data_IF_072923049796
#
_entry.id   IF_072923049796
#
_cell.length_a   1.000
_cell.length_b   1.000
_cell.length_c   1.000
_cell.angle_alpha   90.00
_cell.angle_beta   90.00
_cell.angle_gamma   90.00
#
_symmetry.space_group_name_H-M   'P 1'
#
loop_
_entity.id
_entity.type
_entity.pdbx_description
1 polymer ?
#
# COMPACT_ATOMS: atom_id res chain seq x y z
N UNK A 1 -37.20 -19.69 -22.85
CA UNK A 1 -36.63 -18.49 -21.74
C UNK A 1 -35.17 -18.44 -21.48
N UNK A 2 -34.46 -17.97 -22.25
CA UNK A 2 -32.50 -17.86 -22.14
C UNK A 2 -32.82 -15.75 -21.95
N UNK A 3 -32.69 -15.75 -20.56
CA UNK A 3 -32.55 -14.32 -20.17
C UNK A 3 -31.45 -13.86 -20.52
N UNK A 4 -30.95 -13.40 -21.61
CA UNK A 4 -29.55 -12.61 -22.11
C UNK A 4 -29.01 -11.55 -21.18
N UNK A 5 -28.14 -11.98 -20.11
CA UNK A 5 -27.22 -10.97 -18.95
C UNK A 5 -26.56 -9.91 -19.83
N UNK A 6 -27.47 -8.76 -20.22
CA UNK A 6 -26.24 -7.34 -20.78
C UNK A 6 -25.02 -7.37 -20.28
N UNK A 7 -24.17 -7.74 -21.45
CA UNK A 7 -23.00 -7.41 -21.76
C UNK A 7 -22.21 -5.94 -21.12
N UNK A 8 -22.05 -5.58 -19.69
CA UNK A 8 -21.50 -4.18 -19.71
C UNK A 8 -20.15 -4.06 -20.36
N UNK A 9 -20.28 -3.07 -21.27
CA UNK A 9 -18.78 -2.90 -21.79
C UNK A 9 -18.19 -1.79 -21.05
N UNK A 10 -17.70 -1.91 -20.33
CA UNK A 10 -16.41 -0.49 -19.73
C UNK A 10 -15.36 -0.90 -20.27
N UNK A 11 -14.84 -0.05 -21.63
CA UNK A 11 -13.58 0.34 -21.77
C UNK A 11 -12.43 0.50 -21.31
N UNK A 12 -11.12 0.51 -21.59
CA UNK A 12 -10.25 1.81 -22.06
C UNK A 12 -9.46 1.85 -19.90
N UNK A 13 -8.51 1.23 -20.77
CA UNK A 13 -7.17 2.48 -19.92
C UNK A 13 -6.98 1.82 -18.42
N UNK A 14 -5.69 0.83 -18.17
CA UNK A 14 -5.17 0.70 -16.81
C UNK A 14 -5.78 -0.86 -16.52
N UNK A 15 -4.77 -1.48 -15.55
CA UNK A 15 -4.96 -2.82 -15.46
C UNK A 15 -6.09 -2.97 -14.09
N UNK A 16 -6.37 -1.67 -13.69
CA UNK A 16 -7.82 -2.05 -12.59
C UNK A 16 -9.17 -2.69 -13.41
N UNK A 17 -9.28 -2.43 -14.95
CA UNK A 17 -10.44 -2.61 -15.51
C UNK A 17 -10.29 -4.00 -16.10
N UNK A 18 -9.39 -5.25 -15.84
CA UNK A 18 -9.16 -6.39 -16.26
C UNK A 18 -10.22 -7.15 -16.13
N UNK A 19 -11.00 -7.99 -16.99
CA UNK A 19 -12.21 -8.73 -16.43
C UNK A 19 -11.22 -10.13 -15.75
N UNK A 20 -11.69 -10.39 -14.26
CA UNK A 20 -10.88 -11.22 -13.49
C UNK A 20 -12.27 -12.53 -13.06
N UNK A 21 -11.89 -13.99 -13.16
CA UNK A 21 -12.60 -14.69 -12.55
C UNK A 21 -12.55 -14.68 -11.09
N UNK A 22 -13.94 -15.02 -10.85
CA UNK A 22 -14.30 -14.95 -9.01
C UNK A 22 -14.52 -16.55 -8.66
N UNK A 23 -14.29 -16.92 -7.76
CA UNK A 23 -14.43 -18.00 -7.00
C UNK A 23 -16.03 -18.44 -6.59
N UNK A 24 -16.35 -19.35 -6.73
CA UNK A 24 -17.62 -19.94 -6.75
C UNK A 24 -18.08 -19.32 -5.22
N UNK A 25 -17.36 -19.21 -4.21
CA UNK A 25 -18.01 -18.79 -2.70
C UNK A 25 -18.47 -17.00 -3.08
N UNK A 26 -16.97 -16.42 -4.29
CA UNK A 26 -17.82 -15.13 -4.28
C UNK A 26 -18.78 -14.53 -5.42
N UNK A 27 -18.64 -15.85 -6.08
CA UNK A 27 -19.69 -15.62 -6.91
C UNK A 27 -21.71 -15.71 -6.44
N UNK A 28 -21.18 -16.28 -5.21
CA UNK A 28 -22.74 -16.42 -4.48
C UNK A 28 -23.36 -15.17 -3.57
N UNK A 29 -22.59 -14.08 -3.69
CA UNK A 29 -22.57 -12.81 -3.37
C UNK A 29 -22.35 -12.44 -4.39
N UNK A 30 -21.91 -12.18 -5.53
CA UNK A 30 -21.68 -11.04 -6.72
C UNK A 30 -22.56 -11.48 -8.10
N UNK A 31 -23.14 -12.78 -7.56
CA UNK A 31 -24.17 -12.93 -8.67
C UNK A 31 -23.64 -13.56 -10.26
N UNK A 32 -22.13 -13.06 -10.38
CA UNK A 32 -21.61 -13.14 -11.58
C UNK A 32 -20.34 -14.33 -11.54
N UNK A 33 -19.68 -15.03 -12.41
CA UNK A 33 -19.07 -15.67 -12.53
C UNK A 33 -17.59 -14.69 -12.75
N UNK A 34 -17.59 -13.68 -13.58
CA UNK A 34 -16.56 -12.80 -13.99
C UNK A 34 -16.93 -11.27 -13.96
N UNK A 35 -15.97 -10.74 -13.40
CA UNK A 35 -16.08 -9.28 -12.65
C UNK A 35 -14.32 -8.26 -12.53
N UNK A 36 -14.26 -7.12 -13.06
CA UNK A 36 -13.36 -6.56 -12.73
C UNK A 36 -13.32 -6.36 -11.08
N UNK A 37 -12.11 -6.80 -10.69
CA UNK A 37 -11.90 -6.62 -9.70
C UNK A 37 -11.99 -4.97 -8.91
N UNK A 38 -12.28 -3.85 -9.31
CA UNK A 38 -12.95 -2.79 -8.97
C UNK A 38 -14.37 -2.73 -8.73
N UNK A 39 -15.29 -3.90 -9.58
CA UNK A 39 -16.28 -4.29 -9.58
C UNK A 39 -16.89 -4.72 -8.72
N UNK A 40 -16.40 -5.61 -8.16
CA UNK A 40 -16.27 -6.20 -6.98
C UNK A 40 -15.98 -5.81 -5.59
N UNK A 41 -15.50 -5.64 -5.78
CA UNK A 41 -15.32 -4.44 -4.55
C UNK A 41 -16.48 -3.94 -4.49
N UNK A 42 -16.98 -2.68 -5.38
CA UNK A 42 -17.93 -2.13 -5.28
C UNK A 42 -19.37 -2.85 -4.87
N UNK A 43 -19.53 -4.28 -5.33
CA UNK A 43 -20.42 -5.06 -5.32
C UNK A 43 -20.71 -5.72 -3.93
N UNK A 44 -19.62 -5.73 -3.32
CA UNK A 44 -19.46 -5.93 -2.08
C UNK A 44 -19.43 -4.75 -0.93
N UNK A 45 -18.89 -4.09 -1.26
CA UNK A 45 -19.87 -2.70 -0.30
C UNK A 45 -20.45 -2.20 -0.63
N UNK A 46 -21.69 -2.54 -1.98
CA UNK A 46 -23.23 -2.98 -1.66
C UNK A 46 -23.59 -3.38 -0.95
N UNK A 47 -23.63 -4.28 -0.79
CA UNK A 47 -23.91 -6.08 0.13
C UNK A 47 -23.65 -5.43 1.61
N UNK A 48 -22.34 -5.02 2.13
CA UNK A 48 -22.26 -4.59 3.07
C UNK A 48 -23.54 -3.78 3.66
N UNK A 49 -22.63 -2.68 3.33
CA UNK A 49 -24.18 -1.33 3.79
C UNK A 49 -25.60 -2.09 3.55
N UNK A 50 -25.96 -2.31 2.52
CA UNK A 50 -27.35 -2.87 2.50
C UNK A 50 -27.41 -3.97 3.76
N UNK A 51 -27.05 -4.83 4.50
CA UNK A 51 -27.51 -5.98 5.15
C UNK A 51 -26.82 -5.21 6.91
N UNK A 52 -26.15 -3.49 6.82
CA UNK A 52 -25.81 -2.77 7.96
C UNK A 52 -24.42 -3.92 8.73
N UNK A 53 -23.52 -4.43 7.57
CA UNK A 53 -22.86 -5.07 8.26
C UNK A 53 -21.36 -4.28 8.71
N UNK A 54 -21.51 -3.15 8.90
CA UNK A 54 -19.89 -1.97 9.04
C UNK A 54 -20.72 -1.83 10.60
N UNK A 55 -19.32 -2.01 11.48
CA UNK A 55 -19.65 -1.69 13.11
C UNK A 55 -19.90 0.16 13.00
N UNK A 56 -20.89 0.64 13.62
CA UNK A 56 -21.50 1.48 14.02
C UNK A 56 -20.01 2.66 14.80
N UNK A 57 -19.23 1.91 15.61
CA UNK A 57 -18.31 2.77 16.46
C UNK A 57 -17.17 2.99 15.72
N UNK A 58 -16.95 2.28 14.52
CA UNK A 58 -15.46 2.12 13.78
C UNK A 58 -16.49 1.46 12.32
N UNK A 59 -16.54 2.13 11.28
CA UNK A 59 -17.23 2.68 9.99
C UNK A 59 -15.88 1.35 8.78
N UNK A 60 -14.88 1.38 9.59
CA UNK A 60 -13.45 0.47 8.07
C UNK A 60 -13.84 -0.67 8.76
N UNK A 61 -14.70 -1.60 10.02
CA UNK A 61 -14.92 -2.88 10.47
C UNK A 61 -16.01 -3.82 9.75
N UNK A 62 -16.10 -4.40 9.04
CA UNK A 62 -16.96 -5.19 8.56
C UNK A 62 -17.13 -6.56 9.39
N UNK A 63 -18.30 -6.84 10.05
CA UNK A 63 -18.53 -8.43 10.48
C UNK A 63 -19.15 -9.17 9.59
N UNK A 64 -18.84 -10.12 9.33
CA UNK A 64 -18.76 -11.08 8.35
C UNK A 64 -20.39 -11.87 8.91
N UNK A 65 -20.97 -11.90 7.91
CA UNK A 65 -22.32 -12.55 7.98
C UNK A 65 -21.97 -14.06 7.28
N UNK A 66 -22.34 -15.06 6.96
CA UNK A 66 -22.65 -16.82 6.75
C UNK A 66 -21.36 -16.02 5.20
N UNK A 67 -22.33 -15.69 4.66
CA UNK A 67 -21.97 -15.38 3.36
C UNK A 67 -20.60 -14.81 2.98
N UNK A 68 -19.94 -14.05 3.73
CA UNK A 68 -19.14 -13.43 3.92
C UNK A 68 -17.87 -13.96 4.55
N UNK A 69 -18.33 -14.73 5.42
CA UNK A 69 -17.57 -15.92 6.92
C UNK A 69 -17.11 -17.04 5.26
N UNK A 70 -18.16 -17.38 4.20
CA UNK A 70 -17.60 -18.52 4.01
C UNK A 70 -16.29 -18.10 2.63
N UNK A 71 -16.10 -17.05 2.34
CA UNK A 71 -15.32 -16.03 1.28
C UNK A 71 -14.06 -16.04 2.24
N UNK A 72 -14.05 -14.96 3.50
CA UNK A 72 -12.91 -14.41 4.21
C UNK A 72 -12.42 -15.34 5.33
N UNK A 73 -13.03 -16.30 5.88
CA UNK A 73 -13.19 -17.27 6.71
C UNK A 73 -12.44 -16.85 8.05
N UNK A 74 -13.21 -15.44 8.28
CA UNK A 74 -12.86 -14.51 9.39
C UNK A 74 -13.77 -14.39 10.09
N UNK A 75 -14.02 -13.91 11.16
CA UNK A 75 -15.40 -13.18 12.13
C UNK A 75 -15.63 -11.90 11.39
N UNK A 76 -14.55 -10.81 11.62
CA UNK A 76 -14.73 -9.88 11.36
C UNK A 76 -13.44 -9.39 10.20
N UNK A 77 -13.47 -8.11 9.56
CA UNK A 77 -12.30 -7.78 8.52
C UNK A 77 -12.52 -6.52 8.47
N UNK A 78 -11.67 -5.76 7.77
CA UNK A 78 -11.44 -4.11 7.99
C UNK A 78 -11.04 -4.01 6.41
N UNK A 79 -11.38 -3.09 5.68
CA UNK A 79 -11.29 -2.81 4.45
C UNK A 79 -9.82 -3.24 3.55
N UNK A 80 -8.92 -2.91 4.52
CA UNK A 80 -7.20 -3.53 3.55
C UNK A 80 -7.08 -4.83 3.10
N UNK A 81 -7.76 -5.85 4.67
CA UNK A 81 -7.90 -6.71 4.85
C UNK A 81 -8.59 -7.07 3.94
N UNK A 82 -9.75 -6.68 3.77
CA UNK A 82 -10.85 -7.19 2.61
C UNK A 82 -10.28 -7.61 1.32
N UNK A 83 -9.22 -6.49 0.86
CA UNK A 83 -8.76 -6.14 -0.28
C UNK A 83 -7.90 -7.38 -0.64
N UNK A 84 -6.94 -7.59 0.34
CA UNK A 84 -5.98 -8.87 0.68
C UNK A 84 -6.93 -10.15 0.43
N UNK A 85 -7.74 -10.59 0.99
CA UNK A 85 -8.14 -11.23 1.26
C UNK A 85 -9.14 -11.84 -0.29
N UNK A 86 -9.12 -10.54 -0.79
CA UNK A 86 -10.08 -10.74 -2.16
C UNK A 86 -9.10 -11.48 -3.58
N UNK A 87 -7.75 -10.80 -2.86
CA UNK A 87 -6.55 -11.48 -4.24
C UNK A 87 -5.99 -13.17 -4.24
N UNK A 88 -6.95 -13.80 -3.29
CA UNK A 88 -7.31 -15.77 -3.22
C UNK A 88 -8.22 -15.76 -3.95
N UNK A 89 -9.37 -14.93 -4.20
CA UNK A 89 -10.56 -15.31 -4.83
C UNK A 89 -10.82 -14.69 -6.13
N UNK A 90 -9.82 -13.61 -7.00
CA UNK A 90 -9.87 -12.98 -7.98
C UNK A 90 -8.30 -13.34 -8.88
N UNK A 91 -9.15 -14.49 -10.05
CA UNK A 91 -7.59 -15.14 -10.67
C UNK A 91 -7.48 -13.74 -12.19
N UNK A 92 -6.87 -13.58 -12.34
CA UNK A 92 -6.85 -12.70 -13.91
C UNK A 92 -7.20 -13.76 -15.31
N UNK A 93 -8.27 -13.49 -15.55
CA UNK A 93 -8.75 -14.19 -16.92
C UNK A 93 -7.55 -14.00 -17.83
N UNK A 94 -6.08 -14.71 -17.86
CA UNK A 94 -5.74 -14.67 -19.22
C UNK A 94 -6.24 -15.19 -20.27
N UNK A 95 -7.40 -14.78 -21.67
CA UNK A 95 -7.71 -15.52 -22.51
C UNK A 95 -6.16 -15.65 -23.19
N UNK A 96 -5.88 -16.74 -23.18
CA UNK A 96 -4.52 -17.62 -23.08
C UNK A 96 -5.40 -18.46 -24.12
N UNK A 97 -4.72 -17.98 -25.97
CA UNK A 97 -4.51 -19.09 -27.00
C UNK A 97 -2.94 -20.04 -26.43
N UNK A 98 -3.05 -20.88 -25.46
CA UNK A 98 -2.00 -21.98 -25.35
C UNK A 98 -2.54 -22.61 -24.21
N UNK A 99 -3.21 -23.90 -24.08
CA UNK A 99 -2.89 -24.68 -23.53
C UNK A 99 -2.23 -25.34 -22.13
N UNK A 100 -2.15 -26.37 -21.49
CA UNK A 100 -3.17 -26.37 -19.78
C UNK A 100 -1.60 -26.84 -19.17
N UNK A 101 -1.38 -25.89 -17.98
CA UNK A 101 -0.23 -26.26 -16.58
C UNK A 101 -1.02 -26.34 -15.91
N UNK A 102 -1.91 -27.48 -15.68
CA UNK A 102 -1.96 -28.16 -14.02
C UNK A 102 -0.92 -27.84 -13.34
N UNK A 103 -1.09 -27.16 -12.12
CA UNK A 103 -0.49 -26.97 -10.58
C UNK A 103 -1.23 -27.37 -9.56
N UNK A 104 -1.34 -28.75 -9.14
CA UNK A 104 -1.68 -28.69 -7.86
C UNK A 104 -1.18 -28.30 -6.81
N UNK A 105 -1.54 -28.76 -5.68
CA UNK A 105 -1.37 -27.47 -4.48
C UNK A 105 -0.45 -27.96 -3.68
N UNK A 106 0.55 -26.84 -2.96
CA UNK A 106 1.01 -26.45 -1.52
C UNK A 106 1.93 -27.12 -1.25
N UNK A 107 3.24 -27.02 -0.83
CA UNK A 107 3.92 -27.50 0.81
C UNK A 107 5.00 -26.15 0.93
N UNK A 108 4.18 -26.05 2.58
CA UNK A 108 5.25 -25.66 3.65
C UNK A 108 6.37 -26.01 3.86
N UNK A 109 7.64 -25.42 3.86
CA UNK A 109 8.75 -24.92 5.05
C UNK A 109 9.16 -23.89 5.36
N UNK A 110 9.20 -24.59 6.66
CA UNK A 110 10.14 -23.49 8.03
C UNK A 110 11.05 -23.77 8.81
N UNK A 111 11.94 -22.75 8.85
CA UNK A 111 13.21 -22.50 9.30
C UNK A 111 14.69 -23.65 8.97
N UNK A 112 15.67 -23.70 9.52
CA UNK A 112 16.63 -22.75 9.88
C UNK A 112 18.00 -22.37 9.97
N UNK A 113 18.91 -21.19 10.33
CA UNK A 113 20.17 -20.90 10.65
C UNK A 113 21.24 -21.62 9.62
N UNK A 114 23.17 -21.36 10.28
CA UNK A 114 23.30 -19.75 10.34
C UNK A 114 24.67 -19.94 9.82
N UNK A 115 25.40 -18.95 10.04
CA UNK A 115 27.39 -18.79 10.23
C UNK A 115 27.83 -17.71 8.56
N UNK A 116 28.15 -16.89 8.69
CA UNK A 116 29.17 -15.90 8.96
C UNK A 116 30.54 -16.73 8.16
N UNK A 117 30.77 -15.66 7.35
CA UNK A 117 32.20 -15.36 7.59
C UNK A 117 32.36 -14.46 6.00
N UNK A 118 33.52 -13.17 6.29
CA UNK A 118 33.26 -12.05 5.33
C UNK A 118 34.47 -12.26 3.81
N UNK A 119 34.30 -11.41 3.00
CA UNK A 119 35.31 -10.81 2.56
C UNK A 119 34.60 -10.00 1.33
N UNK A 120 35.89 -9.09 1.07
CA UNK A 120 35.70 -7.16 0.49
C UNK A 120 35.46 -7.43 -0.57
N UNK A 121 33.86 -6.61 -1.43
CA UNK A 121 33.95 -6.33 -2.52
C UNK A 121 32.77 -5.13 -2.75
N UNK A 122 32.93 -4.41 -2.96
CA UNK A 122 32.29 -2.83 -3.32
C UNK A 122 31.02 -3.25 -3.73
N UNK A 123 29.96 -2.46 -3.25
CA UNK A 123 28.18 -2.98 -3.72
C UNK A 123 28.60 -2.35 -5.08
N UNK A 124 28.56 -2.37 -6.19
CA UNK A 124 28.18 -2.76 -8.13
C UNK A 124 27.02 -1.82 -7.46
N UNK A 125 27.07 -0.59 -7.91
CA UNK A 125 26.20 0.76 -8.10
C UNK A 125 24.71 -0.22 -9.08
N UNK A 126 23.76 -0.46 -8.20
CA UNK A 126 21.97 -0.92 -9.03
C UNK A 126 21.74 0.39 -9.00
N UNK A 127 22.28 0.94 -10.56
CA UNK A 127 20.97 1.75 -11.53
C UNK A 127 19.57 1.08 -10.80
N UNK A 128 18.81 2.17 -9.86
CA UNK A 128 18.06 2.35 -9.32
C UNK A 128 16.82 3.42 -9.26
N UNK A 129 16.05 3.45 -10.17
CA UNK A 129 14.85 3.94 -10.06
C UNK A 129 14.93 5.62 -10.05
N UNK A 130 14.26 6.48 -10.54
CA UNK A 130 14.28 7.92 -9.95
C UNK A 130 13.39 8.25 -8.99
N UNK A 131 13.43 7.23 -7.92
CA UNK A 131 12.95 7.15 -6.29
C UNK A 131 13.94 7.65 -5.57
N UNK A 132 15.13 7.22 -5.90
CA UNK A 132 16.74 7.14 -5.50
C UNK A 132 17.74 7.90 -5.90
N UNK A 133 17.43 9.03 -6.83
CA UNK A 133 18.52 9.84 -7.12
C UNK A 133 18.49 10.60 -5.99
N UNK A 134 19.76 10.84 -5.98
CA UNK A 134 20.54 11.83 -5.19
C UNK A 134 20.37 13.27 -5.09
N UNK A 135 19.24 14.04 -4.07
CA UNK A 135 19.29 15.57 -4.31
C UNK A 135 19.50 16.56 -3.32
N UNK A 136 19.69 17.63 -3.56
CA UNK A 136 20.21 18.81 -2.70
C UNK A 136 19.34 19.46 -1.87
N UNK A 137 20.04 19.07 -0.39
CA UNK A 137 18.46 19.79 0.61
C UNK A 137 19.29 20.34 1.39
N UNK A 138 18.15 21.68 1.97
CA UNK A 138 18.07 22.84 2.50
C UNK A 138 18.81 22.85 3.24
N UNK A 139 19.41 24.28 3.77
CA UNK A 139 20.58 23.98 4.81
C UNK A 139 19.40 24.13 6.38
N UNK A 140 18.33 23.79 6.32
CA UNK A 140 17.62 23.86 7.54
C UNK A 140 17.27 22.05 7.47
N UNK A 141 17.14 21.33 6.72
CA UNK A 141 17.67 19.91 6.44
C UNK A 141 18.76 19.80 6.67
N UNK A 142 20.07 19.74 6.23
CA UNK A 142 21.10 19.22 6.62
C UNK A 142 21.57 19.81 8.54
N UNK A 143 21.15 20.86 8.82
CA UNK A 143 20.92 21.20 10.50
C UNK A 143 20.19 20.32 11.30
N UNK A 144 19.24 19.27 10.89
CA UNK A 144 18.13 18.42 11.56
C UNK A 144 18.67 17.45 11.25
N UNK A 145 19.40 16.69 10.12
CA UNK A 145 20.38 15.71 10.21
C UNK A 145 20.82 15.18 11.32
N UNK A 146 22.06 16.54 11.14
CA UNK A 146 23.48 16.61 12.12
C UNK A 146 24.40 15.85 10.92
N UNK A 147 24.63 15.83 9.91
CA UNK A 147 25.44 14.57 9.20
C UNK A 147 26.21 15.31 8.10
N UNK A 148 26.03 16.58 8.21
CA UNK A 148 26.54 17.57 7.07
C UNK A 148 26.57 17.07 5.36
N UNK A 149 25.53 16.18 5.61
CA UNK A 149 25.63 15.63 4.00
C UNK A 149 24.84 16.54 2.99
N UNK A 150 24.75 17.67 2.20
CA UNK A 150 24.18 18.17 1.57
C UNK A 150 23.40 17.69 0.65
N UNK A 151 23.30 16.40 0.16
CA UNK A 151 22.97 15.73 -1.26
C UNK A 151 22.59 14.16 -0.66
N UNK A 152 20.96 14.27 -0.22
CA UNK A 152 20.83 12.85 0.14
C UNK A 152 19.43 12.48 -1.01
N UNK A 153 19.49 11.25 -1.19
CA UNK A 153 18.13 10.71 -2.01
C UNK A 153 16.90 11.19 -0.94
N UNK A 154 15.96 11.24 -1.89
CA UNK A 154 14.31 11.25 -0.71
C UNK A 154 14.26 10.42 0.10
N UNK A 155 14.28 9.21 0.14
CA UNK A 155 13.83 7.70 0.86
C UNK A 155 15.20 8.07 2.25
N UNK A 156 16.15 8.62 1.95
CA UNK A 156 17.15 8.13 2.91
C UNK A 156 16.60 9.79 3.84
N UNK A 157 16.14 11.02 3.55
CA UNK A 157 15.90 11.81 4.04
C UNK A 157 14.05 11.20 5.34
N UNK A 158 13.42 10.79 4.17
CA UNK A 158 12.28 10.55 5.16
C UNK A 158 12.45 8.96 6.00
N UNK A 159 14.01 8.60 6.20
CA UNK A 159 14.23 7.59 6.49
C UNK A 159 14.83 8.05 7.50
N UNK A 160 15.57 8.83 8.14
CA UNK A 160 16.08 9.63 9.13
C UNK A 160 15.05 10.59 9.86
N UNK A 161 13.79 11.22 9.38
CA UNK A 161 12.62 11.63 9.83
C UNK A 161 12.14 10.90 10.64
N UNK A 162 11.43 9.91 10.26
CA UNK A 162 10.62 8.57 10.68
C UNK A 162 11.88 7.93 12.26
N UNK A 163 12.81 7.90 12.03
CA UNK A 163 13.72 7.54 12.85
C UNK A 163 13.95 8.16 14.29
N UNK A 164 14.06 9.70 13.56
CA UNK A 164 13.93 10.59 14.95
C UNK A 164 12.39 10.39 15.47
N UNK A 165 11.56 10.54 14.81
CA UNK A 165 9.85 10.57 15.44
C UNK A 165 10.01 9.64 16.41
N UNK A 166 9.89 8.37 15.93
CA UNK A 166 10.81 6.89 16.91
C UNK A 166 11.34 7.20 17.87
N UNK A 167 12.29 7.83 17.62
CA UNK A 167 13.59 7.56 18.72
C UNK A 167 12.95 9.03 20.05
N UNK A 168 12.27 10.19 19.88
CA UNK A 168 11.44 10.72 20.85
C UNK A 168 9.77 10.80 20.46
N UNK A 169 9.94 9.47 20.65
CA UNK A 169 8.23 9.00 21.05
C UNK A 169 6.78 10.23 20.36
N UNK A 170 7.56 10.95 19.33
CA UNK A 170 6.89 12.06 18.73
C UNK A 170 5.47 11.71 18.40
N UNK A 171 4.95 10.43 18.12
CA UNK A 171 3.46 10.07 17.83
C UNK A 171 2.62 10.41 18.73
N UNK A 172 1.36 10.47 17.72
CA UNK A 172 0.15 10.96 19.61
C UNK A 172 -0.09 9.49 19.43
N UNK A 173 -0.12 9.31 20.99
CA UNK A 173 -0.69 8.27 21.58
C UNK A 173 -2.25 7.34 20.99
N UNK A 174 -3.26 8.36 20.67
CA UNK A 174 -4.43 8.33 20.16
C UNK A 174 -4.72 8.35 18.60
N UNK A 175 -4.08 8.72 17.75
CA UNK A 175 -3.34 8.63 16.67
C UNK A 175 -2.61 8.62 16.18
N UNK A 176 -1.93 7.49 16.08
CA UNK A 176 -0.92 6.32 15.88
C UNK A 176 0.23 7.51 14.56
N UNK A 177 -1.11 7.88 13.39
CA UNK A 177 -1.02 8.46 12.39
C UNK A 177 -0.72 10.13 12.12
N UNK A 178 -0.66 10.78 13.71
CA UNK A 178 0.21 12.22 13.52
C UNK A 178 0.83 12.18 14.50
N UNK A 179 1.72 13.06 13.75
CA UNK A 179 3.14 13.11 14.86
C UNK A 179 2.85 14.78 15.29
N UNK A 180 3.04 14.67 16.28
CA UNK A 180 3.41 15.78 17.05
C UNK A 180 4.53 16.46 17.06
N UNK A 181 4.97 17.75 16.31
CA UNK A 181 6.16 18.45 16.14
C UNK A 181 6.67 18.62 17.74
N UNK A 182 8.02 18.43 17.72
CA UNK A 182 8.91 19.01 19.36
C UNK A 182 9.49 20.51 18.34
N UNK A 183 10.47 21.05 19.28
CA UNK A 183 11.14 22.39 18.74
C UNK A 183 11.82 22.01 17.35
N UNK A 184 12.62 21.38 16.98
CA UNK A 184 13.33 21.04 15.92
C UNK A 184 12.36 20.91 14.79
N UNK A 185 11.56 19.64 15.46
CA UNK A 185 10.37 19.28 13.94
C UNK A 185 9.28 20.89 13.25
N UNK A 186 9.14 21.52 14.37
CA UNK A 186 8.90 22.89 14.15
C UNK A 186 9.68 24.17 13.67
N UNK A 187 10.92 24.04 13.77
CA UNK A 187 11.79 24.85 13.31
C UNK A 187 11.79 24.11 11.36
N UNK A 188 11.78 23.27 11.27
CA UNK A 188 11.83 22.60 9.95
C UNK A 188 10.77 22.45 9.30
N UNK A 189 9.91 22.42 9.82
CA UNK A 189 8.08 21.93 8.75
C UNK A 189 7.33 23.44 9.11
N UNK A 190 7.57 24.01 9.90
CA UNK A 190 6.67 25.01 10.51
C UNK A 190 5.33 24.58 10.75
N UNK A 191 5.33 23.72 11.40
CA UNK A 191 3.92 23.25 11.45
C UNK A 191 3.74 22.64 13.30
N UNK A 192 2.76 22.82 13.71
CA UNK A 192 3.01 21.79 14.89
C UNK A 192 2.25 20.47 15.30
N UNK A 193 1.90 20.21 14.06
CA UNK A 193 1.51 18.82 13.60
C UNK A 193 1.20 18.80 12.63
N UNK A 194 1.40 16.84 12.61
CA UNK A 194 1.04 16.42 10.85
C UNK A 194 1.19 14.97 10.66
N UNK A 195 0.05 14.67 9.35
CA UNK A 195 -0.02 13.06 9.52
C UNK A 195 0.89 12.88 8.65
N UNK A 196 1.46 11.61 9.16
CA UNK A 196 2.41 10.78 8.64
C UNK A 196 2.39 10.67 7.15
N UNK A 197 1.61 10.40 6.49
CA UNK A 197 1.54 10.03 5.23
C UNK A 197 1.89 11.43 4.39
N UNK A 198 1.75 12.61 4.95
CA UNK A 198 2.00 13.92 4.57
C UNK A 198 3.96 14.37 4.61
N UNK A 199 4.20 13.58 5.33
CA UNK A 199 5.86 13.95 5.31
C UNK A 199 6.72 14.38 3.71
N UNK A 200 6.07 13.50 2.76
CA UNK A 200 6.53 14.09 1.87
C UNK A 200 5.97 15.01 0.78
N UNK A 201 5.36 15.17 1.32
CA UNK A 201 4.65 16.53 1.04
C UNK A 201 5.44 17.63 1.11
N UNK A 202 5.61 17.72 2.73
CA UNK A 202 6.08 18.41 3.55
C UNK A 202 8.08 18.82 3.16
N UNK A 203 8.38 17.62 2.86
CA UNK A 203 9.83 17.47 2.20
C UNK A 203 10.01 18.14 1.02
N UNK A 204 8.87 18.53 0.15
CA UNK A 204 9.24 18.78 -1.15
C UNK A 204 9.35 20.44 -1.42
N UNK A 205 9.18 21.40 -0.11
CA UNK A 205 9.75 22.25 0.24
C UNK A 205 11.38 22.31 0.21
N UNK A 206 12.21 21.47 0.84
CA UNK A 206 13.26 21.14 1.33
C UNK A 206 13.99 20.61 0.13
N UNK A 207 13.57 19.86 -0.77
CA UNK A 207 14.80 19.82 -1.47
C UNK A 207 14.98 20.55 -2.63
N UNK A 208 16.12 21.00 -2.64
CA UNK A 208 16.27 22.12 -4.02
C UNK A 208 16.54 21.61 -5.24
N UNK A 209 15.29 21.72 -6.42
CA UNK A 209 15.32 21.55 -7.77
C UNK A 209 16.52 22.66 -8.61
N UNK A 210 18.19 21.88 -8.13
CA UNK A 210 19.14 22.98 -8.84
C UNK A 210 19.46 24.26 -8.30
N UNK A 211 20.71 23.97 -8.43
CA UNK A 211 21.33 25.47 -8.12
C UNK A 211 21.76 25.49 -9.67
N UNK A 212 21.11 26.88 -9.93
CA UNK A 212 21.19 27.98 -11.04
C UNK A 212 22.81 28.56 -10.24
N UNK A 213 23.67 27.77 -10.30
CA UNK A 213 25.03 28.61 -10.52
C UNK A 213 24.56 29.74 -11.86
N UNK A 214 24.97 31.29 -11.13
CA UNK A 214 24.79 32.64 -11.91
C UNK A 214 26.31 32.74 -11.87
N UNK A 215 27.22 32.50 -12.99
CA UNK A 215 27.93 33.00 -13.82
C UNK A 215 27.75 34.28 -14.98
#
# INVERSE_FOLDING_TARGET
SKKRSKEVKTGGGGGFGKVSNLSPELQKVVGVPELPRTQVVRKLWAYIKEKNLQDPSNKKNIRCDESLRSIFRVDTINMFQMNKALSKHIWPMDRENAGPAVSTPRARKRKKEKLEDANDAQPKEKRHSGFLAPLPISEAMVKFIGTGERILPRSAVVKRIWDYIKENNLQDPSDKKTVICDDKLKELFEVDSFVGFTVPKLLKTHFIKELKEEQ
#
